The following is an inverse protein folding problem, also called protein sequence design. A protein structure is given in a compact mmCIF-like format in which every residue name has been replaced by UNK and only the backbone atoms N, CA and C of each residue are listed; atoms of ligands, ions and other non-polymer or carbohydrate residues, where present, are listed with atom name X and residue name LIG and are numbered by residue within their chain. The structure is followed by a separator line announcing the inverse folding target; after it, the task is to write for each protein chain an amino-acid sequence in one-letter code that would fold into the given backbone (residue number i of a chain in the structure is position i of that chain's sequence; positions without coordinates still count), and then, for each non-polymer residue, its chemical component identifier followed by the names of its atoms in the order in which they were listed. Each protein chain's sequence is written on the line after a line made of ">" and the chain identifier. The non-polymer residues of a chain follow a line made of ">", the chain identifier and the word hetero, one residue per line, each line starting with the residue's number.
data_IF_762677910717
#
_entry.id   IF_762677910717
#
_cell.length_a   1.000
_cell.length_b   1.000
_cell.length_c   1.000
_cell.angle_alpha   90.00
_cell.angle_beta   90.00
_cell.angle_gamma   90.00
#
_symmetry.space_group_name_H-M   'P 1'
#
loop_
_entity.id
_entity.type
_entity.pdbx_description
1 polymer ?
#
# COMPACT_ATOMS: atom_id res chain seq x y z
N UNK A 1 19.20 11.18 1.11
CA UNK A 1 17.81 10.72 0.28
C UNK A 1 17.23 9.50 0.16
N UNK A 2 16.43 8.75 0.73
CA UNK A 2 15.61 7.86 0.71
C UNK A 2 15.53 7.58 -0.58
N UNK A 3 15.97 6.19 -1.37
CA UNK A 3 15.69 5.77 -2.29
C UNK A 3 14.68 5.04 -2.60
N UNK A 4 13.64 5.63 -3.73
CA UNK A 4 11.90 4.76 -3.86
C UNK A 4 12.25 3.32 -3.74
N UNK A 5 13.18 2.64 -4.44
CA UNK A 5 13.48 1.11 -4.21
C UNK A 5 13.54 0.93 -2.76
N UNK A 6 14.19 1.45 -1.54
CA UNK A 6 14.20 1.23 -0.42
C UNK A 6 12.97 1.16 0.22
N UNK A 7 11.70 1.90 0.22
CA UNK A 7 10.71 1.91 0.37
C UNK A 7 9.94 0.43 0.14
N UNK A 8 9.83 0.23 -0.78
CA UNK A 8 9.15 -1.32 -1.46
C UNK A 8 9.99 -2.25 -0.08
N UNK A 9 11.19 -2.46 0.05
CA UNK A 9 12.00 -3.40 0.34
C UNK A 9 11.41 -3.56 2.00
N UNK A 10 11.71 -1.98 2.76
CA UNK A 10 11.35 -1.78 4.09
C UNK A 10 9.98 -2.42 4.57
N UNK A 11 9.26 -1.59 3.44
CA UNK A 11 7.48 -2.52 3.69
C UNK A 11 7.48 -3.74 3.47
N UNK A 12 8.32 -4.64 2.77
CA UNK A 12 8.39 -6.09 2.98
C UNK A 12 8.11 -6.57 4.20
N UNK A 13 9.88 -6.06 4.55
CA UNK A 13 10.59 -6.33 5.86
C UNK A 13 9.44 -6.07 7.08
N UNK A 14 8.71 -5.32 7.09
CA UNK A 14 7.92 -4.78 8.37
C UNK A 14 6.44 -5.72 8.04
N UNK A 15 5.95 -5.60 6.90
CA UNK A 15 4.67 -6.47 6.88
C UNK A 15 4.76 -8.20 7.44
N UNK A 16 6.15 -8.89 7.74
CA UNK A 16 6.18 -10.10 7.85
C UNK A 16 6.08 -9.72 9.44
N UNK A 17 6.07 -8.86 10.14
CA UNK A 17 6.66 -8.72 11.91
C UNK A 17 4.82 -8.08 12.30
N UNK A 18 3.96 -8.05 10.88
CA UNK A 18 2.61 -7.57 11.15
C UNK A 18 1.25 -8.76 11.53
N UNK A 19 0.44 -8.46 12.92
CA UNK A 19 -0.30 -9.73 12.98
C UNK A 19 -1.49 -9.03 11.67
N UNK A 20 -2.46 -10.43 12.00
CA UNK A 20 -3.40 -9.98 10.84
C UNK A 20 -3.70 -8.83 10.91
N UNK A 21 -4.50 -8.32 12.12
CA UNK A 21 -5.35 -7.28 12.31
C UNK A 21 -4.60 -5.89 12.10
N UNK A 22 -2.96 -5.79 12.25
CA UNK A 22 -2.21 -4.75 11.70
C UNK A 22 -2.36 -4.77 10.21
N UNK A 23 -2.34 -6.10 9.77
CA UNK A 23 -2.37 -5.72 8.04
C UNK A 23 -3.94 -5.74 7.49
N UNK A 24 -4.30 -5.92 8.32
CA UNK A 24 -5.93 -5.25 7.87
C UNK A 24 -6.13 -4.24 8.36
N UNK A 25 -5.88 -3.29 9.24
CA UNK A 25 -5.94 -1.60 9.40
C UNK A 25 -4.78 -1.06 8.36
N UNK A 26 -3.42 -2.00 7.93
CA UNK A 26 -3.10 -1.02 7.10
C UNK A 26 -3.44 -1.03 5.69
N UNK A 27 -3.90 -2.49 5.09
CA UNK A 27 -4.60 -2.12 3.98
C UNK A 27 -6.15 -0.88 3.55
N UNK A 28 -7.03 -1.18 5.03
CA UNK A 28 -8.10 -0.60 5.12
C UNK A 28 -7.44 1.40 4.93
N UNK A 29 -6.28 1.62 5.76
CA UNK A 29 -5.68 2.72 5.60
C UNK A 29 -5.31 3.28 4.05
N UNK A 30 -4.58 2.22 3.22
CA UNK A 30 -3.91 2.25 2.03
C UNK A 30 -4.87 2.74 0.97
N UNK A 31 -6.09 1.77 1.21
CA UNK A 31 -7.48 1.95 0.29
C UNK A 31 -7.95 3.68 0.39
N UNK A 32 -8.20 4.00 2.01
CA UNK A 32 -8.89 5.31 1.49
C UNK A 32 -7.54 6.42 1.64
N UNK A 33 -6.41 6.27 1.13
CA UNK A 33 -5.27 6.84 1.17
C UNK A 33 -5.77 7.00 -0.66
N UNK A 34 -6.11 5.55 -1.67
CA UNK A 34 -6.19 5.70 -3.04
C UNK A 34 -7.27 6.09 -3.42
N UNK A 35 -8.62 5.97 -2.19
CA UNK A 35 -9.78 7.06 -2.62
C UNK A 35 -10.02 8.47 -3.19
N UNK A 36 -9.31 8.90 -1.89
CA UNK A 36 -8.62 10.40 -1.97
C UNK A 36 -7.72 10.68 -3.15
N UNK A 37 -6.64 10.07 -3.62
CA UNK A 37 -5.93 10.24 -4.69
C UNK A 37 -6.41 10.00 -5.73
N UNK A 38 -7.50 9.33 -5.91
CA UNK A 38 -8.25 9.13 -7.23
C UNK A 38 -8.97 10.09 -7.54
N UNK A 39 -9.47 11.07 -6.32
CA UNK A 39 -10.43 12.18 -6.69
C UNK A 39 -9.84 13.17 -6.75
N UNK A 40 -8.49 13.27 -6.26
CA UNK A 40 -7.17 14.51 -6.82
C UNK A 40 -7.01 14.10 -8.18
N UNK A 41 -6.74 13.21 -8.92
CA UNK A 41 -6.16 12.96 -10.31
C UNK A 41 -7.68 13.93 -10.73
N UNK A 42 -9.06 13.27 -10.54
CA UNK A 42 -9.95 13.09 -11.05
C UNK A 42 -10.18 14.57 -11.35
N UNK A 43 -10.40 15.38 -10.31
CA UNK A 43 -10.49 16.89 -9.95
C UNK A 43 -9.57 18.08 -10.74
N UNK A 44 -7.88 17.49 -10.54
CA UNK A 44 -6.85 18.28 -10.96
C UNK A 44 -6.17 17.56 -12.07
N UNK A 45 -6.39 16.63 -12.89
CA UNK A 45 -5.79 16.03 -13.65
C UNK A 45 -3.99 15.80 -13.55
N UNK A 46 -3.77 16.19 -12.07
CA UNK A 46 -2.04 16.05 -12.11
C UNK A 46 -1.35 15.13 -12.19
N UNK A 47 -0.54 15.22 -13.16
CA UNK A 47 0.56 13.63 -13.19
C UNK A 47 1.00 13.48 -11.95
N UNK A 48 1.33 14.57 -11.05
CA UNK A 48 1.78 14.20 -9.81
C UNK A 48 1.34 12.77 -8.81
N UNK A 49 0.05 13.25 -9.18
CA UNK A 49 -0.92 11.95 -8.28
C UNK A 49 -0.88 10.58 -8.83
N UNK A 50 -0.95 10.93 -10.32
CA UNK A 50 -1.00 9.36 -10.68
C UNK A 50 0.22 8.46 -10.27
N UNK A 51 1.56 9.21 -10.12
CA UNK A 51 2.72 8.19 -9.61
C UNK A 51 2.44 8.13 -8.39
N UNK A 52 1.74 8.84 -7.49
CA UNK A 52 1.40 8.45 -6.59
C UNK A 52 0.37 7.04 -5.87
N UNK A 53 -0.52 7.06 -7.24
CA UNK A 53 -1.65 6.21 -7.23
C UNK A 53 -0.60 4.84 -7.59
N UNK A 54 0.18 4.90 -8.30
CA UNK A 54 0.84 3.52 -8.85
C UNK A 54 1.93 3.43 -7.50
N UNK A 55 2.20 3.94 -6.80
CA UNK A 55 3.33 3.49 -5.92
C UNK A 55 2.14 3.21 -4.94
N UNK A 56 0.91 3.53 -4.58
CA UNK A 56 0.08 3.05 -3.44
C UNK A 56 -0.42 1.92 -3.87
N UNK A 57 -0.84 1.64 -5.23
CA UNK A 57 -1.10 0.20 -5.91
C UNK A 57 -0.04 -0.85 -5.21
N UNK A 58 1.10 -0.65 -5.57
CA UNK A 58 1.88 -1.44 -5.18
C UNK A 58 2.08 -1.68 -3.90
N UNK A 59 1.93 -1.02 -2.99
CA UNK A 59 1.95 -1.09 -1.18
C UNK A 59 0.42 -1.68 -0.82
N UNK A 60 -0.60 -2.23 -1.69
CA UNK A 60 -1.84 -2.34 -1.52
C UNK A 60 -1.44 -3.58 -1.81
N UNK A 61 -0.92 -3.96 -3.08
CA UNK A 61 -0.74 -5.24 -3.42
C UNK A 61 0.20 -6.07 -2.08
N UNK A 62 1.30 -5.66 -1.77
CA UNK A 62 2.03 -6.09 -0.34
C UNK A 62 1.13 -6.53 0.70
N UNK A 63 0.17 -5.58 1.05
CA UNK A 63 -0.86 -5.87 2.12
C UNK A 63 -2.12 -6.92 1.53
N UNK A 64 -2.20 -7.54 0.61
CA UNK A 64 -3.28 -8.55 0.43
C UNK A 64 -2.39 -9.43 0.26
N UNK A 65 -1.09 -9.66 -0.15
CA UNK A 65 -0.43 -10.63 -0.65
C UNK A 65 0.05 -11.51 0.87
N UNK A 66 0.32 -10.52 1.90
CA UNK A 66 0.44 -10.72 3.56
C UNK A 66 -0.36 -11.42 4.17
N UNK A 67 -1.94 -10.54 3.63
CA UNK A 67 -2.61 -11.53 4.30
C UNK A 67 -3.32 -12.59 3.22
N UNK A 68 -3.24 -12.76 2.57
CA UNK A 68 -3.16 -14.21 1.79
C UNK A 68 -2.27 -15.29 2.51
N UNK A 69 -1.30 -14.84 2.75
CA UNK A 69 0.02 -15.80 3.08
C UNK A 69 -0.48 -16.57 4.51
N UNK A 70 -1.12 -15.20 5.17
CA UNK A 70 -1.61 -15.52 7.07
C UNK A 70 -2.62 -16.62 6.67
N UNK A 71 -3.62 -16.68 5.74
CA UNK A 71 -4.47 -17.58 5.99
C UNK A 71 -4.17 -19.16 5.52
N UNK A 72 -3.24 -19.13 4.59
CA UNK A 72 -2.56 -20.40 4.08
C UNK A 72 -1.79 -20.97 5.45
N UNK A 73 -1.20 -20.16 6.37
CA UNK A 73 -0.13 -20.78 7.47
C UNK A 73 -1.34 -21.44 8.23
N UNK A 74 -2.88 -21.20 8.67
CA UNK A 74 -3.95 -21.51 9.39
C UNK A 74 -4.16 -22.67 9.02
#
# INVERSE_FOLDING_TARGET
>A
MYQPNRIAQDHELILADFSEDELKMGLECSLKVKHHLEKQVRDFSKVKYMNNLDALEAIITKYEIALAQYKMAQ
#
